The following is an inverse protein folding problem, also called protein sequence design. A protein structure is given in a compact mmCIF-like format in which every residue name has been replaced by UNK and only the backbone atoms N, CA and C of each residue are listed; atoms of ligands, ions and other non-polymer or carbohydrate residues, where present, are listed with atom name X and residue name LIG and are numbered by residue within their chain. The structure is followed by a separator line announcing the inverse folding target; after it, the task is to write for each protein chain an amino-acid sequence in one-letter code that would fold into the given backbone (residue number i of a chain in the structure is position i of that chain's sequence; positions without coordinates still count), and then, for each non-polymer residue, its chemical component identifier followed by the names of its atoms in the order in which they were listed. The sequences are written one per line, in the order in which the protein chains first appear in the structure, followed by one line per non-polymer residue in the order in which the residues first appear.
data_IF_061157999410
#
_entry.id   IF_061157999410
#
_cell.length_a   1.000
_cell.length_b   1.000
_cell.length_c   1.000
_cell.angle_alpha   90.00
_cell.angle_beta   90.00
_cell.angle_gamma   90.00
#
_symmetry.space_group_name_H-M   'P 1'
#
loop_
_entity.id
_entity.type
_entity.pdbx_description
1 polymer ?
#
# COMPACT_ATOMS: atom_id res chain seq x y z
N UNK A 1 7.70 1.62 -3.28
CA UNK A 1 6.73 1.41 -4.08
C UNK A 1 5.58 0.82 -3.26
N UNK A 2 3.95 0.95 -3.90
CA UNK A 2 3.15 1.03 -3.68
C UNK A 2 2.38 -0.32 -4.42
N UNK A 3 1.92 -1.48 -3.88
CA UNK A 3 1.22 -2.35 -4.32
C UNK A 3 -0.04 -2.85 -3.64
N UNK A 4 -1.03 -3.06 -3.80
CA UNK A 4 -2.58 -4.12 -3.75
C UNK A 4 -1.71 -5.44 -4.38
N UNK A 5 -1.64 -6.97 -3.89
CA UNK A 5 -1.20 -7.85 -3.65
C UNK A 5 -2.20 -9.20 -3.87
N UNK A 6 -3.70 -8.64 -3.33
CA UNK A 6 -4.73 -9.78 -3.36
C UNK A 6 -4.33 -10.48 -2.70
N UNK A 7 -4.07 -10.37 -1.57
CA UNK A 7 -3.36 -11.74 -0.73
C UNK A 7 -2.30 -12.87 -1.72
N UNK A 8 -1.52 -12.66 -2.95
CA UNK A 8 -0.79 -13.20 -3.48
C UNK A 8 -1.67 -14.31 -3.91
N UNK A 9 -2.85 -14.05 -4.52
CA UNK A 9 -3.59 -14.08 -5.96
C UNK A 9 -3.67 -13.86 -7.13
N UNK A 10 -2.77 -14.53 -8.05
CA UNK A 10 -2.94 -13.87 -9.27
C UNK A 10 -3.99 -14.25 -10.29
N UNK A 11 -4.16 -13.25 -10.72
CA UNK A 11 -5.82 -12.86 -10.97
C UNK A 11 -5.21 -12.12 -12.69
N UNK A 12 -5.30 -12.53 -13.69
CA UNK A 12 -4.99 -12.27 -14.86
C UNK A 12 -6.06 -11.85 -16.43
N UNK A 13 -7.28 -12.26 -15.68
CA UNK A 13 -8.05 -12.22 -16.82
C UNK A 13 -9.95 -12.07 -15.73
N UNK A 14 -10.91 -11.26 -16.14
CA UNK A 14 -12.08 -11.30 -15.89
C UNK A 14 -12.99 -12.58 -15.49
N UNK A 15 -12.64 -13.66 -16.31
CA UNK A 15 -13.08 -14.70 -15.85
C UNK A 15 -12.94 -15.64 -14.58
N UNK A 16 -11.70 -15.28 -14.53
CA UNK A 16 -10.74 -16.16 -13.55
C UNK A 16 -11.13 -15.42 -12.11
N UNK A 17 -11.46 -14.24 -12.01
CA UNK A 17 -12.23 -13.39 -10.64
C UNK A 17 -13.07 -14.10 -10.56
N UNK A 18 -13.96 -14.50 -11.19
CA UNK A 18 -15.49 -15.40 -11.00
C UNK A 18 -15.13 -17.08 -10.55
N UNK A 19 -14.20 -17.73 -11.66
CA UNK A 19 -14.48 -18.63 -11.30
C UNK A 19 -13.17 -19.53 -10.00
N UNK A 20 -12.06 -18.66 -9.66
CA UNK A 20 -10.86 -19.02 -8.52
C UNK A 20 -11.60 -18.56 -7.24
N UNK A 21 -12.89 -18.40 -7.22
CA UNK A 21 -13.40 -17.54 -6.15
C UNK A 21 -12.95 -18.57 -5.05
N UNK A 22 -12.63 -19.76 -4.93
CA UNK A 22 -12.23 -20.61 -3.89
C UNK A 22 -10.55 -20.49 -3.42
N UNK A 23 -10.08 -19.37 -4.25
CA UNK A 23 -8.55 -19.64 -3.87
C UNK A 23 -8.67 -18.19 -3.06
N UNK A 24 -9.27 -17.21 -2.75
CA UNK A 24 -9.70 -16.84 -1.92
C UNK A 24 -9.84 -16.63 -0.17
N UNK A 25 -10.18 -18.65 -0.08
CA UNK A 25 -10.79 -19.38 0.76
C UNK A 25 -9.70 -20.48 1.39
N UNK A 26 -9.23 -20.80 0.35
CA UNK A 26 -8.14 -21.90 1.01
C UNK A 26 -6.08 -22.05 0.30
N UNK A 27 -5.99 -22.75 0.49
CA UNK A 27 -4.26 -22.75 0.39
C UNK A 27 -4.29 -22.63 -0.78
N UNK A 28 -3.17 -22.15 -2.02
CA UNK A 28 -2.84 -22.74 -3.36
C UNK A 28 -1.38 -22.45 -3.31
N UNK A 29 -0.70 -23.44 -4.20
CA UNK A 29 0.79 -23.70 -4.16
C UNK A 29 1.01 -22.54 -5.14
N UNK A 30 0.31 -22.44 -6.31
CA UNK A 30 0.59 -20.94 -6.79
C UNK A 30 0.86 -19.69 -6.43
N UNK A 31 0.64 -19.25 -5.34
CA UNK A 31 0.32 -18.53 -4.23
C UNK A 31 2.07 -18.41 -4.25
N UNK A 32 2.63 -19.01 -3.40
CA UNK A 32 3.70 -19.12 -2.95
C UNK A 32 5.00 -18.79 -4.34
N UNK A 33 4.56 -19.21 -5.74
CA UNK A 33 5.57 -18.52 -6.47
C UNK A 33 5.13 -17.05 -7.19
N UNK A 34 4.16 -17.20 -6.66
CA UNK A 34 3.32 -15.94 -6.70
C UNK A 34 3.94 -14.60 -5.73
N UNK A 35 4.35 -15.03 -4.73
CA UNK A 35 4.87 -14.24 -3.71
C UNK A 35 6.52 -13.70 -3.70
N UNK A 36 7.01 -15.25 -4.77
CA UNK A 36 8.36 -15.11 -5.01
C UNK A 36 8.50 -14.04 -5.76
N UNK A 37 7.70 -13.89 -6.88
CA UNK A 37 8.22 -13.21 -7.92
C UNK A 37 7.67 -11.21 -7.65
N UNK A 38 6.67 -11.56 -6.54
CA UNK A 38 6.76 -10.28 -5.97
C UNK A 38 7.51 -9.92 -4.79
N UNK A 39 8.24 -10.75 -4.31
CA UNK A 39 9.67 -10.46 -3.48
C UNK A 39 11.03 -10.15 -4.58
N UNK A 40 10.91 -10.64 -5.89
CA UNK A 40 11.71 -10.37 -6.54
C UNK A 40 12.10 -9.18 -7.23
N UNK A 41 10.48 -8.81 -7.29
CA UNK A 41 10.13 -7.00 -7.62
C UNK A 41 10.60 -5.91 -6.71
N UNK A 42 9.80 -6.58 -5.27
CA UNK A 42 9.94 -5.80 -4.43
C UNK A 42 11.45 -5.57 -3.82
N UNK A 43 12.34 -6.66 -4.10
CA UNK A 43 13.93 -6.14 -3.92
C UNK A 43 14.78 -5.36 -4.48
N UNK A 44 14.06 -4.25 -5.60
CA UNK A 44 14.75 -3.09 -6.32
C UNK A 44 14.39 -1.67 -5.47
N UNK A 45 13.65 -1.95 -4.36
CA UNK A 45 13.22 -0.26 -3.88
C UNK A 45 13.39 -0.87 -2.64
N UNK A 46 13.61 0.50 -1.68
CA UNK A 46 14.14 0.72 -0.67
C UNK A 46 12.99 1.10 0.71
N UNK A 47 11.70 1.35 -0.12
CA UNK A 47 10.43 1.17 1.03
C UNK A 47 9.35 0.62 0.16
N UNK A 48 8.87 -0.54 0.39
CA UNK A 48 7.58 -1.38 -0.10
C UNK A 48 6.38 -0.97 1.14
N UNK A 49 5.60 -0.67 0.49
CA UNK A 49 3.64 -0.54 0.75
C UNK A 49 2.94 -1.50 0.33
N UNK A 50 2.14 -2.84 1.05
CA UNK A 50 1.56 -3.66 0.53
C UNK A 50 0.40 -3.58 1.11
N UNK A 51 -0.82 -3.68 0.19
CA UNK A 51 -2.30 -3.74 0.65
C UNK A 51 -2.45 -5.20 0.44
N UNK A 52 -3.52 -5.48 0.92
CA UNK A 52 -4.33 -7.01 1.07
C UNK A 52 -3.31 -8.27 1.18
N UNK A 53 -2.40 -7.83 1.92
CA UNK A 53 -1.76 -8.71 2.43
C UNK A 53 -2.14 -10.05 3.48
N UNK A 54 -1.71 -11.00 3.50
CA UNK A 54 -2.62 -11.80 4.68
C UNK A 54 -1.46 -12.35 6.29
N UNK A 55 -2.06 -11.95 7.03
CA UNK A 55 -1.00 -12.28 7.73
C UNK A 55 -1.12 -12.95 9.01
N UNK A 56 -1.07 -14.36 8.17
CA UNK A 56 -1.03 -16.29 8.49
C UNK A 56 -2.18 -16.51 8.97
N UNK A 57 -3.30 -17.36 7.94
CA UNK A 57 -4.45 -17.56 8.25
C UNK A 57 -4.52 -18.57 7.09
N UNK A 58 -5.93 -19.31 7.31
CA UNK A 58 -5.62 -20.65 6.52
C UNK A 58 -5.90 -20.47 5.13
N UNK A 59 -6.13 -19.62 4.55
CA UNK A 59 -6.22 -19.29 2.96
C UNK A 59 -4.57 -18.92 2.06
N UNK A 60 -3.90 -18.02 3.63
CA UNK A 60 -2.43 -17.92 3.07
C UNK A 60 -1.60 -19.19 3.60
N UNK A 61 -1.87 -20.13 3.76
CA UNK A 61 -1.81 -21.73 4.63
C UNK A 61 -1.01 -20.97 6.37
N UNK A 62 -1.38 -20.32 6.31
CA UNK A 62 -1.10 -19.65 7.46
C UNK A 62 0.45 -19.18 7.99
N UNK A 63 0.95 -18.60 6.10
CA UNK A 63 1.95 -17.61 6.09
C UNK A 63 1.60 -16.49 6.36
N UNK A 64 2.38 -15.49 7.10
CA UNK A 64 2.43 -14.16 7.27
C UNK A 64 2.72 -13.31 5.81
N UNK A 65 2.62 -13.32 5.02
CA UNK A 65 3.46 -12.65 3.88
C UNK A 65 4.02 -11.33 3.35
N UNK A 66 3.67 -10.73 4.64
CA UNK A 66 4.73 -9.57 4.49
C UNK A 66 6.16 -9.86 5.42
N UNK A 67 6.22 -10.50 6.38
CA UNK A 67 7.38 -11.57 6.55
C UNK A 67 7.85 -12.25 5.68
N UNK A 68 6.88 -13.26 4.79
CA UNK A 68 7.81 -13.68 3.95
C UNK A 68 8.35 -12.77 2.80
N UNK A 69 7.54 -11.86 2.32
CA UNK A 69 8.12 -11.25 1.22
C UNK A 69 9.42 -10.45 1.88
N UNK A 70 9.17 -9.37 3.02
CA UNK A 70 10.82 -9.18 3.93
C UNK A 70 11.53 -10.16 3.52
N UNK A 71 11.83 -11.49 4.06
CA UNK A 71 12.77 -12.40 4.43
C UNK A 71 13.32 -12.64 3.09
N UNK A 72 12.43 -12.90 1.71
CA UNK A 72 12.77 -13.33 0.17
C UNK A 72 13.36 -12.65 -0.72
N UNK A 73 13.08 -11.41 0.16
CA UNK A 73 13.61 -9.72 -0.91
C UNK A 73 14.78 -9.58 0.19
N UNK A 74 14.79 -9.71 1.02
CA UNK A 74 15.99 -9.07 1.81
C UNK A 74 15.88 -7.93 2.36
N UNK A 75 14.83 -7.71 2.55
CA UNK A 75 14.47 -6.33 3.65
C UNK A 75 15.11 -6.63 5.19
N UNK A 76 15.33 -5.68 6.14
CA UNK A 76 15.39 -5.99 7.34
C UNK A 76 14.33 -5.56 8.75
N UNK A 77 13.56 -4.89 7.81
CA UNK A 77 13.03 -3.92 8.63
C UNK A 77 10.87 -4.68 7.93
N UNK A 78 10.43 -5.40 8.47
CA UNK A 78 8.78 -5.49 8.35
C UNK A 78 7.89 -4.98 9.50
N UNK A 79 6.64 -4.36 9.36
CA UNK A 79 5.59 -4.74 9.64
C UNK A 79 4.24 -5.07 8.96
N UNK A 80 3.28 -5.42 9.81
CA UNK A 80 1.91 -5.55 9.49
C UNK A 80 0.51 -5.41 10.22
N UNK A 81 -0.74 -4.47 9.70
CA UNK A 81 -1.14 -4.02 10.51
C UNK A 81 -2.67 -5.27 10.04
N UNK A 82 -3.32 -5.69 11.07
CA UNK A 82 -4.36 -6.30 10.87
C UNK A 82 -5.88 -5.40 11.04
N UNK A 83 -6.21 -5.20 9.74
CA UNK A 83 -7.70 -4.56 9.97
C UNK A 83 -8.55 -5.75 10.09
N UNK A 84 -8.73 -6.85 9.40
CA UNK A 84 -9.96 -7.25 9.50
C UNK A 84 -9.74 -8.78 9.65
N UNK A 85 -10.42 -9.56 10.60
CA UNK A 85 -10.15 -10.89 10.87
C UNK A 85 -11.48 -11.73 10.51
N UNK A 86 -11.52 -12.70 9.75
CA UNK A 86 -12.51 -13.38 9.26
C UNK A 86 -12.41 -14.94 9.83
N UNK A 87 -12.75 -15.13 10.98
CA UNK A 87 -12.21 -16.40 11.82
C UNK A 87 -10.73 -17.02 11.52
N UNK A 88 -10.44 -17.84 11.29
CA UNK A 88 -9.52 -18.68 11.00
C UNK A 88 -8.90 -18.88 9.39
N UNK A 89 -10.06 -17.78 8.62
CA UNK A 89 -9.65 -18.11 6.89
C UNK A 89 -8.94 -17.20 6.22
N UNK A 90 -9.20 -15.36 7.07
CA UNK A 90 -8.37 -14.42 6.01
C UNK A 90 -8.37 -13.68 7.22
N UNK A 91 -7.09 -13.13 7.03
CA UNK A 91 -6.60 -12.14 8.40
C UNK A 91 -6.15 -10.64 7.23
N UNK A 92 -6.79 -9.90 7.00
CA UNK A 92 -6.55 -8.81 5.86
C UNK A 92 -5.88 -7.96 6.70
N UNK A 93 -5.21 -7.51 6.06
CA UNK A 93 -3.44 -6.73 6.78
C UNK A 93 -3.33 -5.83 5.31
N UNK A 94 -2.57 -4.35 5.61
CA UNK A 94 -1.66 -4.15 5.20
C UNK A 94 -0.09 -3.85 6.00
N UNK A 95 0.72 -4.10 4.96
CA UNK A 95 2.14 -3.98 4.95
C UNK A 95 2.87 -3.23 4.42
N UNK A 96 4.29 -3.18 5.59
CA UNK A 96 5.60 -2.53 5.03
C UNK A 96 6.58 -3.58 4.97
N UNK A 97 7.15 -3.18 3.89
CA UNK A 97 8.89 -4.06 4.26
C UNK A 97 9.79 -2.48 3.93
N UNK A 98 10.62 -2.77 4.39
CA UNK A 98 11.59 -1.88 4.54
C UNK A 98 13.14 -2.10 4.64
N UNK A 99 14.37 -1.25 3.60
CA UNK A 99 15.53 -1.04 4.47
C UNK A 99 16.44 -0.62 5.73
N UNK A 100 15.19 0.07 5.72
CA UNK A 100 15.80 1.88 6.56
C UNK A 100 14.78 1.12 8.33
N UNK A 101 15.56 1.55 9.39
CA UNK A 101 14.79 1.22 10.60
C UNK A 101 14.05 2.46 10.42
N UNK A 102 12.18 2.18 11.10
CA UNK A 102 11.57 2.99 11.70
C UNK A 102 12.19 3.34 12.83
N UNK A 103 11.81 4.87 12.67
CA UNK A 103 11.94 5.45 14.70
C UNK A 103 10.76 5.16 15.31
N UNK A 104 9.54 5.32 14.35
CA UNK A 104 8.28 5.13 15.16
C UNK A 104 6.83 4.60 14.42
N UNK A 105 6.36 3.45 14.78
CA UNK A 105 5.34 3.47 14.10
C UNK A 105 3.77 2.97 14.84
N UNK A 106 2.87 3.11 14.10
CA UNK A 106 1.54 3.43 14.76
C UNK A 106 0.30 2.95 13.91
N UNK A 107 -0.30 2.22 14.16
CA UNK A 107 -1.45 1.77 13.44
C UNK A 107 -2.86 2.68 14.27
N UNK A 108 -3.46 3.00 13.00
CA UNK A 108 -4.71 3.43 13.00
C UNK A 108 -5.96 2.79 12.25
N UNK A 109 -7.01 2.42 12.95
CA UNK A 109 -8.30 1.96 12.28
C UNK A 109 -8.74 3.30 11.31
N UNK A 110 -9.17 3.19 10.50
CA UNK A 110 -10.07 4.12 9.68
C UNK A 110 -11.39 4.19 9.65
N UNK A 111 -11.99 5.13 9.35
CA UNK A 111 -13.42 5.22 10.04
C UNK A 111 -14.62 4.56 9.04
N UNK A 112 -15.44 4.29 9.55
CA UNK A 112 -16.60 3.56 8.23
C UNK A 112 -17.38 2.99 9.29
N UNK A 113 -17.97 2.36 8.62
CA UNK A 113 -19.18 1.41 9.17
C UNK A 113 -18.92 0.18 9.05
N UNK A 114 -18.16 -0.34 8.04
CA UNK A 114 -17.71 -1.25 7.99
C UNK A 114 -16.59 -1.57 7.83
N UNK A 115 -15.97 -2.57 9.11
CA UNK A 115 -14.42 -2.73 9.34
C UNK A 115 -13.73 -2.92 8.56
N UNK A 116 -12.65 -3.02 8.55
CA UNK A 116 -11.30 -3.71 7.59
C UNK A 116 -10.41 -2.94 7.11
N UNK A 117 -10.62 -1.48 7.30
CA UNK A 117 -9.66 -0.03 6.62
C UNK A 117 -8.57 0.02 8.07
N UNK A 118 -7.05 0.45 7.37
CA UNK A 118 -5.95 0.82 7.90
C UNK A 118 -5.25 2.19 7.35
N UNK A 119 -4.48 2.39 8.20
CA UNK A 119 -3.37 3.50 8.00
C UNK A 119 -2.47 3.11 8.75
N UNK A 120 -1.50 2.66 8.44
CA UNK A 120 -0.07 2.43 8.96
C UNK A 120 1.02 3.63 8.47
N UNK A 121 1.26 4.49 10.37
CA UNK A 121 2.05 5.37 9.69
C UNK A 121 3.38 5.33 10.55
N UNK A 122 4.46 5.52 9.82
CA UNK A 122 5.81 5.05 10.26
C UNK A 122 6.70 6.11 9.78
N UNK A 123 7.34 6.65 11.00
CA UNK A 123 8.45 7.80 10.73
C UNK A 123 9.72 6.71 10.56
N UNK A 124 10.59 7.87 10.14
CA UNK A 124 12.66 7.71 9.71
C UNK A 124 12.80 8.78 9.99
N UNK A 125 13.83 9.12 10.90
CA UNK A 125 14.96 9.38 10.96
C UNK A 125 14.58 10.32 12.17
N UNK A 126 15.13 11.57 12.83
CA UNK A 126 15.34 12.09 13.98
C UNK A 126 14.03 12.85 14.11
N UNK A 127 13.78 13.77 15.26
CA UNK A 127 12.63 14.47 15.40
C UNK A 127 13.05 15.87 15.15
N UNK A 128 12.06 16.05 13.91
CA UNK A 128 12.15 17.31 13.25
C UNK A 128 13.11 17.61 12.05
N UNK A 129 13.36 15.98 11.64
CA UNK A 129 13.85 15.90 10.56
C UNK A 129 13.32 14.41 10.05
N UNK A 130 12.06 14.24 9.93
CA UNK A 130 11.91 12.68 10.02
C UNK A 130 10.75 12.74 8.75
N UNK A 131 10.87 11.71 7.52
CA UNK A 131 10.03 11.82 7.01
C UNK A 131 8.91 10.22 7.07
N UNK A 132 7.86 10.91 7.24
CA UNK A 132 6.41 10.50 7.55
C UNK A 132 5.91 9.13 6.05
N UNK A 133 5.98 8.16 6.14
CA UNK A 133 5.30 7.14 5.46
C UNK A 133 4.32 6.57 5.75
N UNK A 134 2.57 7.17 5.44
CA UNK A 134 1.36 6.43 5.33
C UNK A 134 0.98 5.52 4.49
N UNK A 135 0.83 4.13 4.74
CA UNK A 135 0.21 3.42 4.27
C UNK A 135 -0.82 3.08 4.35
N UNK A 136 -1.78 3.19 3.04
CA UNK A 136 -3.28 3.27 3.51
C UNK A 136 -3.92 2.81 2.56
N UNK A 137 -5.21 1.36 2.71
CA UNK A 137 -6.05 1.05 1.82
C UNK A 137 -7.65 1.19 2.24
N UNK A 138 -8.33 2.50 1.07
CA UNK A 138 -9.73 3.19 1.93
C UNK A 138 -10.66 1.73 1.38
N UNK A 139 -12.06 2.67 1.46
CA UNK A 139 -13.29 1.81 1.42
C UNK A 139 -13.92 1.99 0.23
N UNK A 140 -14.26 1.25 -0.26
CA UNK A 140 -14.76 1.00 -1.81
C UNK A 140 -15.98 2.13 -1.68
N UNK A 141 -16.65 2.31 -1.08
CA UNK A 141 -17.84 3.25 -0.70
C UNK A 141 -17.61 5.02 -0.62
N UNK A 142 -17.75 5.98 -1.45
CA UNK A 142 -17.64 7.13 -1.45
C UNK A 142 -17.41 7.99 -0.26
N UNK A 143 -18.66 8.24 0.68
CA UNK A 143 -18.69 8.76 1.41
C UNK A 143 -18.03 7.97 2.84
N UNK A 144 -17.87 6.73 2.84
CA UNK A 144 -16.25 5.81 3.73
C UNK A 144 -15.17 6.61 3.33
N UNK A 145 -14.95 6.98 2.34
CA UNK A 145 -13.60 7.59 1.62
C UNK A 145 -13.27 8.56 2.18
N UNK A 146 -14.31 9.44 2.33
CA UNK A 146 -14.43 10.93 2.41
C UNK A 146 -14.43 10.98 3.42
N UNK A 147 -14.65 10.82 5.19
CA UNK A 147 -13.95 10.24 6.27
C UNK A 147 -12.97 9.95 6.59
N UNK A 148 -12.90 8.93 5.78
CA UNK A 148 -10.84 8.24 5.62
C UNK A 148 -10.04 9.23 5.09
N UNK A 149 -10.18 10.03 4.14
CA UNK A 149 -9.40 10.70 3.56
C UNK A 149 -9.33 12.59 4.45
N UNK A 150 -10.40 12.74 5.04
CA UNK A 150 -10.67 13.65 6.07
C UNK A 150 -9.30 13.15 7.51
N UNK A 151 -9.84 11.85 7.92
CA UNK A 151 -8.35 11.27 9.20
C UNK A 151 -6.91 11.23 8.37
N UNK A 152 -7.11 10.81 7.26
CA UNK A 152 -5.45 10.93 6.63
C UNK A 152 -4.70 12.44 6.60
N UNK A 153 -5.82 13.49 6.62
CA UNK A 153 -5.21 14.69 5.92
C UNK A 153 -4.88 15.51 8.15
N UNK A 154 -6.14 15.30 9.01
CA UNK A 154 -5.65 14.99 10.37
C UNK A 154 -4.33 14.78 10.69
N UNK A 155 -4.03 13.11 10.18
CA UNK A 155 -2.87 12.46 11.04
C UNK A 155 -1.61 12.92 10.42
N UNK A 156 -1.57 13.94 9.43
CA UNK A 156 -0.71 14.25 8.43
C UNK A 156 0.03 15.62 8.65
N UNK A 157 -1.28 16.47 9.06
CA UNK A 157 -1.15 18.14 9.24
C UNK A 157 0.41 18.90 9.81
N UNK A 158 0.76 18.34 10.93
CA UNK A 158 1.82 18.52 11.42
C UNK A 158 3.82 18.38 11.02
N UNK A 159 3.41 17.28 9.72
CA UNK A 159 4.83 16.47 9.20
C UNK A 159 4.88 17.13 8.01
N UNK A 160 6.11 18.24 7.50
CA UNK A 160 6.57 18.66 7.15
C UNK A 160 6.89 17.86 5.34
N UNK A 161 7.53 16.39 6.04
CA UNK A 161 7.92 15.60 5.06
C UNK A 161 7.14 14.21 5.12
N UNK A 162 5.98 14.08 3.76
CA UNK A 162 5.33 12.92 3.69
C UNK A 162 5.20 12.59 2.40
N UNK A 163 4.96 11.20 2.54
CA UNK A 163 4.61 10.27 1.28
C UNK A 163 2.76 9.15 1.89
N UNK A 164 2.23 9.56 1.43
CA UNK A 164 0.95 9.05 1.49
C UNK A 164 0.76 7.99 0.32
N UNK A 165 1.29 6.16 0.56
CA UNK A 165 0.49 5.42 -0.93
C UNK A 165 -0.34 4.21 -0.43
N UNK A 166 -0.70 4.00 -1.11
CA UNK A 166 -2.01 2.83 -1.20
C UNK A 166 -2.78 2.67 -2.63
N UNK A 167 -3.98 2.07 -2.74
CA UNK A 167 -5.24 1.61 -2.63
C UNK A 167 -5.97 2.68 -2.09
N UNK A 168 -6.38 3.81 -2.92
CA UNK A 168 -7.23 4.93 -2.25
C UNK A 168 -8.56 4.64 -2.92
N UNK A 169 -8.64 3.40 -3.82
CA UNK A 169 -10.09 3.31 -4.58
C UNK A 169 -10.93 4.53 -5.30
N UNK A 170 -9.88 5.22 -5.33
CA UNK A 170 -10.81 6.91 -5.66
C UNK A 170 -9.57 7.13 -7.34
N UNK A 171 -10.18 7.86 -8.27
CA UNK A 171 -9.78 8.34 -9.38
C UNK A 171 -8.81 9.62 -8.86
N UNK A 172 -7.77 9.92 -9.59
CA UNK A 172 -6.85 11.21 -9.43
C UNK A 172 -8.03 12.45 -9.73
N UNK A 173 -8.87 12.44 -10.44
CA UNK A 173 -9.06 14.02 -10.36
C UNK A 173 -10.93 14.08 -9.92
N UNK A 174 -11.02 12.84 -8.90
CA UNK A 174 -12.19 12.73 -7.78
C UNK A 174 -12.48 13.59 -7.09
N UNK A 175 -13.52 14.25 -6.79
CA UNK A 175 -13.94 15.43 -5.65
C UNK A 175 -13.34 15.05 -4.42
N UNK A 176 -13.26 13.50 -3.88
CA UNK A 176 -12.44 13.22 -2.55
C UNK A 176 -11.03 13.78 -2.78
N UNK A 177 -10.65 13.30 -3.85
CA UNK A 177 -8.91 13.69 -4.19
C UNK A 177 -8.82 14.67 -4.43
N UNK A 178 -9.42 15.78 -5.23
CA UNK A 178 -9.71 17.15 -4.82
C UNK A 178 -9.47 17.34 -3.08
N UNK A 179 -10.58 17.47 -2.85
CA UNK A 179 -10.44 17.49 -1.59
C UNK A 179 -9.36 17.23 -0.42
N UNK A 180 -8.81 16.52 -0.38
CA UNK A 180 -7.45 16.16 -0.01
C UNK A 180 -6.46 16.57 -0.24
N UNK A 181 -6.00 16.94 -1.57
CA UNK A 181 -4.77 17.24 -1.74
C UNK A 181 -5.20 19.39 -1.40
N UNK A 182 -6.23 19.52 -1.54
CA UNK A 182 -6.95 21.25 -0.86
C UNK A 182 -6.55 21.21 0.50
N UNK A 183 -6.92 20.16 1.30
CA UNK A 183 -6.96 20.49 2.61
C UNK A 183 -5.31 20.14 3.29
N UNK A 184 -4.70 19.37 2.86
CA UNK A 184 -3.40 18.60 3.48
C UNK A 184 -1.91 19.10 2.15
N UNK A 185 -2.38 20.28 1.53
CA UNK A 185 -0.81 20.22 0.50
C UNK A 185 -0.49 19.43 -0.07
N UNK A 186 -0.73 18.22 -0.07
CA UNK A 186 -0.21 16.94 -0.73
C UNK A 186 -0.61 17.26 -1.88
N UNK A 187 0.58 16.46 -3.04
CA UNK A 187 0.95 16.60 -4.43
C UNK A 187 0.23 14.97 -5.15
N UNK A 188 0.29 14.95 -6.10
CA UNK A 188 0.17 13.85 -7.07
C UNK A 188 0.99 14.39 -7.63
N UNK A 189 1.95 13.70 -8.24
CA UNK A 189 3.09 14.12 -8.94
C UNK A 189 2.59 13.81 -10.47
N UNK A 190 1.95 12.71 -11.05
CA UNK A 190 1.38 12.26 -11.83
C UNK A 190 0.22 11.82 -11.89
N UNK A 191 -0.65 12.15 -12.91
CA UNK A 191 -2.14 11.59 -12.94
C UNK A 191 -2.40 10.74 -13.78
N UNK A 192 -3.54 10.21 -13.91
CA UNK A 192 -3.68 9.01 -15.00
C UNK A 192 -2.82 7.80 -14.74
N UNK A 193 -2.12 7.18 -13.68
CA UNK A 193 -1.50 5.82 -13.20
C UNK A 193 -2.51 5.00 -13.74
N UNK A 194 -2.89 4.31 -14.82
CA UNK A 194 -3.52 3.13 -14.81
C UNK A 194 -3.35 1.56 -14.28
N UNK A 195 -3.72 1.24 -13.00
CA UNK A 195 -3.69 0.61 -12.48
C UNK A 195 -4.24 -0.80 -12.52
N UNK A 196 -5.58 -0.74 -12.36
CA UNK A 196 -6.02 -1.61 -12.32
C UNK A 196 -7.76 -1.77 -13.70
N UNK A 197 -7.72 -2.85 -14.26
CA UNK A 197 -7.41 -3.77 -13.74
C UNK A 197 -5.99 -3.98 -14.33
N UNK A 198 -5.11 -5.23 -13.66
CA UNK A 198 -4.05 -5.38 -14.21
C UNK A 198 -3.89 -5.61 -15.65
N UNK A 199 -4.75 -6.80 -15.95
CA UNK A 199 -5.33 -7.41 -17.75
C UNK A 199 -5.50 -5.94 -18.46
N UNK A 200 -6.23 -4.95 -18.05
CA UNK A 200 -7.12 -4.25 -19.13
C UNK A 200 -6.95 -2.77 -18.12
N UNK A 201 -5.70 -2.19 -17.76
CA UNK A 201 -5.63 -0.97 -17.33
C UNK A 201 -6.62 0.54 -17.63
N UNK A 202 -7.76 0.56 -17.09
CA UNK A 202 -8.70 1.47 -16.89
C UNK A 202 -8.75 2.62 -15.84
N UNK A 203 -8.46 2.08 -14.96
CA UNK A 203 -8.84 3.26 -13.62
C UNK A 203 -7.32 3.15 -12.83
N UNK A 204 -7.20 4.34 -12.57
CA UNK A 204 -6.44 4.86 -11.66
C UNK A 204 -6.67 4.80 -9.73
N UNK A 205 -6.31 3.81 -9.05
CA UNK A 205 -6.83 3.86 -7.93
C UNK A 205 -6.03 3.94 -7.08
N UNK A 206 -5.03 3.35 -7.35
CA UNK A 206 -3.20 3.16 -6.60
C UNK A 206 -2.22 4.27 -6.55
N UNK A 207 -1.89 5.02 -5.56
CA UNK A 207 -1.57 6.49 -5.70
C UNK A 207 -0.46 6.69 -4.70
N UNK A 208 0.54 7.37 -4.85
CA UNK A 208 1.81 8.06 -4.52
C UNK A 208 1.97 9.58 -4.22
N UNK A 209 1.27 9.61 -3.44
CA UNK A 209 1.09 11.41 -2.71
C UNK A 209 2.14 11.69 -1.93
N UNK A 210 2.81 13.24 -2.62
CA UNK A 210 3.85 13.69 -1.34
C UNK A 210 3.85 15.16 -1.40
N UNK A 211 4.15 15.28 0.03
CA UNK A 211 4.81 17.09 0.28
C UNK A 211 5.39 17.96 -0.46
N UNK A 212 5.53 19.08 -0.91
CA UNK A 212 6.19 19.38 -1.76
C UNK A 212 7.85 19.91 -1.31
N UNK A 213 8.38 19.16 0.03
CA UNK A 213 9.33 19.14 0.25
C UNK A 213 10.08 17.61 -0.29
N UNK A 214 9.29 16.68 -0.72
CA UNK A 214 9.98 16.05 -1.24
C UNK A 214 9.95 15.80 -2.44
N UNK A 215 10.96 15.62 -3.07
CA UNK A 215 11.60 16.63 -4.64
C UNK A 215 11.66 14.58 -5.43
N UNK A 216 10.39 14.35 -6.14
CA UNK A 216 9.91 13.69 -7.21
C UNK A 216 10.96 13.68 -8.23
N UNK A 217 11.38 12.56 -8.53
CA UNK A 217 12.28 12.43 -9.79
C UNK A 217 11.90 11.72 -10.74
N UNK A 218 10.85 10.33 -10.48
CA UNK A 218 10.39 9.47 -11.44
C UNK A 218 8.96 8.73 -10.90
N UNK A 219 7.76 8.71 -11.26
CA UNK A 219 7.21 7.83 -11.15
C UNK A 219 7.04 7.36 -12.31
N UNK A 220 6.00 5.87 -12.01
CA UNK A 220 5.90 4.71 -13.04
C UNK A 220 5.30 3.57 -12.84
N UNK A 221 4.03 3.22 -13.75
CA UNK A 221 3.58 1.92 -13.24
C UNK A 221 4.29 0.70 -13.68
N UNK A 222 4.55 -0.31 -13.13
CA UNK A 222 5.03 -1.49 -13.40
C UNK A 222 4.49 -2.57 -13.96
N UNK A 223 5.02 -3.13 -14.98
CA UNK A 223 4.06 -3.60 -15.74
C UNK A 223 4.36 -5.76 -14.89
N UNK A 224 4.20 -5.41 -14.44
CA UNK A 224 3.92 -7.31 -13.25
C UNK A 224 2.50 -7.35 -12.78
N UNK A 225 2.02 -8.14 -13.51
CA UNK A 225 0.23 -8.66 -13.37
C UNK A 225 0.44 -9.80 -12.45
N UNK A 226 0.85 -9.47 -11.23
CA UNK A 226 1.02 -10.51 -10.08
C UNK A 226 -0.09 -10.43 -9.39
N UNK A 227 -1.38 -9.87 -9.52
CA UNK A 227 -2.18 -9.31 -9.05
C UNK A 227 -3.23 -8.70 -9.91
N UNK A 228 -4.72 -8.24 -9.46
CA UNK A 228 -5.75 -7.68 -10.20
C UNK A 228 -5.06 -5.88 -9.85
N UNK A 229 -4.19 -5.96 -9.26
CA UNK A 229 -3.59 -4.41 -9.26
C UNK A 229 -2.17 -4.71 -10.08
N UNK A 230 -1.61 -3.43 -10.92
CA UNK A 230 -0.30 -3.03 -11.13
C UNK A 230 0.21 -1.75 -9.69
N UNK A 231 1.77 -2.60 -9.75
CA UNK A 231 2.25 -1.51 -8.70
C UNK A 231 2.76 -0.03 -9.35
N UNK A 232 2.55 0.89 -8.41
CA UNK A 232 3.05 1.96 -8.57
C UNK A 232 4.44 1.92 -8.03
N UNK A 233 5.35 2.66 -8.57
CA UNK A 233 6.86 2.85 -8.45
C UNK A 233 7.04 4.31 -8.20
N UNK A 234 7.69 5.00 -7.18
CA UNK A 234 8.24 6.60 -7.24
C UNK A 234 9.59 6.72 -6.88
N UNK A 235 10.58 7.40 -7.56
CA UNK A 235 11.77 7.88 -7.11
C UNK A 235 11.66 8.97 -6.60
N UNK A 236 12.39 9.16 -5.25
CA UNK A 236 12.11 10.72 -4.47
C UNK A 236 13.79 11.08 -4.17
N UNK A 237 13.98 12.24 -4.12
CA UNK A 237 15.35 13.04 -3.21
C UNK A 237 14.48 13.62 -2.02
N UNK A 238 15.27 13.37 -0.51
CA UNK A 238 14.46 13.56 0.71
C UNK A 238 14.96 15.02 0.71
N UNK A 239 14.49 15.63 1.79
CA UNK A 239 15.51 16.91 1.80
C UNK A 239 16.38 16.38 2.69
N UNK A 240 17.98 17.81 2.54
CA UNK A 240 19.05 17.25 2.75
C UNK A 240 18.96 16.87 4.72
N UNK A 241 18.28 17.47 5.41
CA UNK A 241 18.19 17.12 6.70
C UNK A 241 17.24 16.04 7.33
N UNK A 242 17.29 15.27 6.17
CA UNK A 242 16.56 14.05 6.49
C UNK A 242 17.44 12.75 6.86
N UNK A 243 17.63 12.14 7.02
CA UNK A 243 18.66 11.33 7.12
C UNK A 243 18.06 9.63 7.66
N UNK A 244 17.86 8.46 6.84
CA UNK A 244 17.46 7.25 7.08
C UNK A 244 18.41 6.49 7.14
N UNK A 245 18.26 5.50 8.24
CA UNK A 245 18.85 4.58 9.24
C UNK A 245 18.56 3.14 8.31
N UNK A 246 19.66 2.74 7.52
CA UNK A 246 20.00 0.89 7.65
C UNK A 246 19.65 -0.02 8.95
#
# INVERSE_FOLDING_TARGET
MSYNIQAGISTTHFHQYLTHSWKHVLPDAERLTNLDSIACLASNFDLVGLQEVDAGSLRSGFVNQTEYLALKAGFTHWHHQTNRTIGNVARQSIGLVSRFRPTLLTEHKLPGRIPGRGALRVEFGSPGAQLVLVIIHLALGRRARLQQLKFIGELITDDPNVIVMGDLNCRSRSPEMDQLLGDTGLCEPTHDLLTFPSWRPSRNIDHILVTPSVKVERVSVLNYPFSDHLPVAMDVLLPGNVTLRS
#
